data_IF_529018503637
#
_entry.id   IF_529018503637
#
_cell.length_a   1.000
_cell.length_b   1.000
_cell.length_c   1.000
_cell.angle_alpha   90.00
_cell.angle_beta   90.00
_cell.angle_gamma   90.00
#
_symmetry.space_group_name_H-M   'P 1'
#
loop_
_entity.id
_entity.type
_entity.pdbx_description
1 polymer ?
#
# COMPACT_ATOMS: atom_id res chain seq x y z
N UNK A 1 14.26 20.52 -12.61
CA UNK A 1 14.12 19.37 -12.87
C UNK A 1 15.03 19.15 -13.97
N UNK A 2 15.66 17.86 -13.90
CA UNK A 2 16.47 17.83 -15.16
C UNK A 2 16.69 16.53 -15.76
N UNK A 3 15.54 15.54 -15.62
CA UNK A 3 15.35 13.86 -16.15
C UNK A 3 14.22 13.81 -16.87
N UNK A 4 14.73 12.98 -17.64
CA UNK A 4 13.85 12.25 -19.00
C UNK A 4 13.23 10.55 -19.07
N UNK A 5 14.58 10.71 -18.04
CA UNK A 5 14.27 8.98 -17.89
C UNK A 5 12.60 8.84 -16.92
N UNK A 6 12.49 7.64 -17.26
CA UNK A 6 11.31 6.98 -16.43
C UNK A 6 11.16 6.77 -14.90
N UNK A 7 13.02 5.88 -14.68
CA UNK A 7 13.31 5.28 -13.37
C UNK A 7 14.23 5.83 -12.67
N UNK A 8 14.41 7.56 -13.06
CA UNK A 8 15.06 8.27 -12.94
C UNK A 8 14.30 9.62 -12.60
N UNK A 9 14.87 10.43 -11.17
CA UNK A 9 14.63 11.86 -10.93
C UNK A 9 15.88 12.54 -10.33
N UNK A 10 16.46 13.59 -11.24
CA UNK A 10 17.48 14.39 -10.71
C UNK A 10 16.87 15.73 -10.61
N UNK A 11 16.99 15.77 -9.34
CA UNK A 11 17.04 17.29 -8.40
C UNK A 11 18.30 17.83 -8.53
N UNK A 12 18.46 19.13 -8.19
CA UNK A 12 19.25 19.99 -7.76
C UNK A 12 18.90 21.09 -6.93
N UNK A 13 20.08 21.34 -6.05
CA UNK A 13 19.69 22.56 -5.23
C UNK A 13 19.37 23.81 -6.08
N UNK A 14 18.35 24.33 -5.30
CA UNK A 14 17.57 25.72 -5.12
C UNK A 14 18.69 27.29 -4.69
N UNK A 15 19.58 27.55 -5.77
CA UNK A 15 20.52 28.11 -4.83
C UNK A 15 19.51 29.80 -4.44
N UNK A 16 18.31 29.95 -4.87
CA UNK A 16 17.33 30.82 -4.01
C UNK A 16 16.29 30.34 -3.39
N UNK A 17 16.66 29.02 -2.04
CA UNK A 17 16.20 28.56 -1.37
C UNK A 17 16.08 29.32 -0.13
N UNK A 18 14.82 29.79 0.73
CA UNK A 18 14.49 30.75 1.56
C UNK A 18 14.40 30.09 2.94
N UNK A 19 14.28 29.31 3.31
CA UNK A 19 14.91 28.33 4.38
C UNK A 19 16.23 28.32 4.64
N UNK A 20 16.73 28.38 5.92
CA UNK A 20 17.88 28.65 6.58
C UNK A 20 17.96 27.75 7.43
N UNK A 21 19.21 27.53 8.39
CA UNK A 21 18.81 26.15 9.22
C UNK A 21 19.15 26.84 10.88
N UNK A 22 18.81 26.31 11.72
CA UNK A 22 18.53 26.72 13.08
C UNK A 22 19.83 27.66 13.63
N UNK A 23 21.04 27.99 13.07
CA UNK A 23 22.08 29.06 12.92
C UNK A 23 21.89 29.60 12.09
N UNK A 24 21.02 30.21 11.02
CA UNK A 24 21.02 30.73 9.96
C UNK A 24 21.81 30.70 8.81
N UNK A 25 22.33 29.04 9.03
CA UNK A 25 23.29 28.96 7.34
C UNK A 25 22.40 28.24 6.32
N UNK A 26 22.68 28.84 4.83
CA UNK A 26 21.89 28.36 3.57
C UNK A 26 21.86 26.72 3.73
N UNK A 27 20.82 26.64 3.08
CA UNK A 27 20.11 25.25 2.76
C UNK A 27 19.73 25.19 1.34
N UNK A 28 19.87 24.01 0.76
CA UNK A 28 20.12 22.88 1.35
C UNK A 28 21.38 22.47 1.38
N UNK A 29 21.93 21.87 2.05
CA UNK A 29 23.55 21.21 1.97
C UNK A 29 24.16 20.42 1.41
N UNK A 30 23.01 20.04 0.34
CA UNK A 30 22.98 18.91 -0.60
C UNK A 30 23.01 19.64 -1.87
N UNK A 31 24.39 19.19 -2.88
CA UNK A 31 23.96 19.83 -4.46
C UNK A 31 22.87 19.33 -5.28
N UNK A 32 22.37 17.83 -4.68
CA UNK A 32 21.46 17.53 -5.48
C UNK A 32 21.33 15.98 -5.00
N UNK A 33 19.74 15.59 -5.47
CA UNK A 33 19.26 14.22 -5.40
C UNK A 33 19.20 13.52 -6.26
N UNK A 34 19.29 12.26 -6.63
CA UNK A 34 19.16 11.02 -7.69
C UNK A 34 18.26 9.94 -7.00
N UNK A 35 16.81 10.47 -7.33
CA UNK A 35 16.30 9.36 -7.01
C UNK A 35 15.80 8.03 -7.75
N UNK A 36 16.15 6.94 -7.73
CA UNK A 36 15.81 6.08 -8.28
C UNK A 36 15.08 5.22 -8.27
N UNK A 37 13.91 4.74 -9.22
CA UNK A 37 12.69 3.71 -8.74
C UNK A 37 12.98 2.40 -9.02
N UNK A 38 13.22 1.63 -7.61
CA UNK A 38 13.78 0.46 -7.51
C UNK A 38 12.35 -0.56 -6.92
N UNK A 39 12.10 -1.18 -7.35
CA UNK A 39 10.20 -1.74 -7.40
C UNK A 39 10.14 -2.15 -5.82
N UNK A 40 11.41 -3.30 -6.20
CA UNK A 40 11.77 -4.97 -5.27
C UNK A 40 12.72 -4.21 -4.41
N UNK A 41 12.34 -4.39 -3.24
CA UNK A 41 13.55 -4.35 -1.15
C UNK A 41 14.40 -4.94 -1.64
N UNK A 42 14.75 -6.27 -2.23
CA UNK A 42 16.45 -6.61 -2.16
C UNK A 42 17.46 -6.22 -2.98
N UNK A 43 17.31 -5.31 -4.51
CA UNK A 43 18.09 -4.99 -4.70
C UNK A 43 18.59 -3.64 -4.04
N UNK A 44 17.46 -2.66 -3.42
CA UNK A 44 17.60 -1.44 -2.35
C UNK A 44 18.47 -1.99 -1.77
N UNK A 45 18.05 -2.79 -0.49
CA UNK A 45 18.71 -3.51 0.33
C UNK A 45 20.28 -3.35 0.12
N UNK A 46 20.65 -4.11 -1.17
CA UNK A 46 22.15 -4.49 -1.86
C UNK A 46 22.64 -3.18 -1.74
N UNK A 47 21.83 -1.75 -2.72
CA UNK A 47 22.50 -1.10 -3.15
C UNK A 47 22.53 0.34 -1.95
N UNK A 48 22.46 -0.13 -0.72
CA UNK A 48 22.73 0.48 0.55
C UNK A 48 23.69 -0.09 1.14
N UNK A 49 23.27 -1.40 1.22
CA UNK A 49 25.00 -2.24 2.01
C UNK A 49 26.04 -1.76 0.73
N UNK A 50 25.86 -2.09 -0.28
CA UNK A 50 27.33 -1.60 -1.11
C UNK A 50 27.80 0.07 -1.23
N UNK A 51 27.02 0.90 -0.84
CA UNK A 51 27.29 2.34 -1.02
C UNK A 51 26.53 3.08 -2.18
N UNK A 52 26.24 2.12 -3.52
CA UNK A 52 25.70 2.73 -4.30
C UNK A 52 24.15 3.79 -4.19
N UNK A 53 23.53 3.23 -3.23
CA UNK A 53 22.05 3.78 -3.00
C UNK A 53 22.51 4.60 -1.44
N UNK A 54 22.52 5.90 -1.42
CA UNK A 54 22.84 6.65 0.14
C UNK A 54 21.88 5.94 1.09
N UNK A 55 20.52 6.13 0.69
CA UNK A 55 19.57 5.69 1.44
C UNK A 55 18.11 5.14 0.66
N UNK A 56 17.55 4.09 1.45
CA UNK A 56 16.41 3.63 1.16
C UNK A 56 15.46 3.72 2.11
N UNK A 57 13.97 3.57 1.64
CA UNK A 57 12.54 3.69 2.32
C UNK A 57 11.84 2.32 1.85
N UNK A 58 11.03 1.84 2.62
CA UNK A 58 9.92 0.72 2.79
C UNK A 58 8.91 1.25 3.45
N UNK A 59 7.99 1.26 2.59
CA UNK A 59 6.33 1.66 2.32
C UNK A 59 5.57 0.66 3.20
N UNK A 60 6.14 -0.69 3.64
CA UNK A 60 5.13 -1.73 4.00
C UNK A 60 6.09 -2.69 4.65
N UNK A 61 5.49 -3.05 6.10
CA UNK A 61 6.13 -4.24 6.66
C UNK A 61 5.77 -5.40 6.19
N UNK A 62 5.45 -6.14 4.80
CA UNK A 62 5.79 -6.77 4.62
C UNK A 62 6.96 -7.10 3.43
N UNK A 63 7.70 -6.01 3.32
CA UNK A 63 9.20 -6.12 3.49
C UNK A 63 10.11 -6.16 4.61
N UNK A 64 9.68 -6.77 5.55
CA UNK A 64 10.22 -6.91 6.87
C UNK A 64 11.37 -8.30 7.00
N UNK A 65 11.58 -8.99 5.88
CA UNK A 65 12.76 -9.54 5.79
C UNK A 65 13.75 -8.97 5.26
N UNK A 66 13.57 -8.14 4.39
CA UNK A 66 14.64 -6.87 3.56
C UNK A 66 15.39 -5.63 4.75
N UNK A 67 13.72 -5.56 5.60
CA UNK A 67 14.25 -4.20 6.71
C UNK A 67 14.90 -4.99 7.75
N UNK A 68 14.45 -6.33 8.39
CA UNK A 68 15.49 -6.72 9.27
C UNK A 68 16.83 -6.95 8.65
N UNK A 69 17.00 -7.46 7.96
CA UNK A 69 18.24 -7.84 6.87
C UNK A 69 19.09 -6.12 7.21
N UNK A 70 18.81 -4.95 6.69
CA UNK A 70 18.98 -3.91 6.90
C UNK A 70 19.67 -3.87 7.95
N UNK A 71 18.83 -3.85 8.73
CA UNK A 71 18.90 -3.49 10.35
C UNK A 71 20.04 -4.21 11.36
N UNK A 72 20.27 -5.39 10.63
CA UNK A 72 21.81 -6.15 11.20
C UNK A 72 23.19 -5.41 10.84
N UNK A 73 23.13 -4.43 9.68
CA UNK A 73 24.24 -3.71 9.07
C UNK A 73 24.96 -2.97 9.93
N UNK A 74 25.43 -2.84 11.42
CA UNK A 74 25.97 -1.46 12.02
C UNK A 74 26.13 -0.15 11.18
N UNK A 75 26.65 0.16 9.94
CA UNK A 75 27.39 0.44 8.94
C UNK A 75 25.53 1.87 8.64
N UNK A 76 24.98 1.04 8.79
CA UNK A 76 23.33 1.72 8.32
C UNK A 76 22.60 2.02 9.78
N UNK A 77 21.85 3.36 9.46
CA UNK A 77 21.09 3.95 10.54
C UNK A 77 19.58 3.47 10.18
N UNK A 78 19.34 2.83 10.53
CA UNK A 78 17.43 2.40 10.91
C UNK A 78 16.83 3.21 11.72
N UNK A 79 15.49 4.38 10.76
CA UNK A 79 14.82 4.63 11.15
C UNK A 79 13.30 4.20 10.97
N UNK A 80 12.40 3.92 12.10
CA UNK A 80 10.96 3.43 12.08
C UNK A 80 10.02 4.44 11.88
N UNK A 81 9.27 4.44 11.09
CA UNK A 81 8.44 5.29 11.79
C UNK A 81 6.91 4.77 12.71
N UNK A 82 6.36 5.53 13.55
CA UNK A 82 4.98 4.64 14.30
C UNK A 82 4.04 4.71 13.40
N UNK A 83 3.33 3.40 13.35
CA UNK A 83 2.44 2.95 12.45
C UNK A 83 0.95 3.65 12.48
N UNK A 84 0.85 4.49 11.80
CA UNK A 84 -0.12 5.82 11.50
C UNK A 84 -0.81 5.24 10.67
N UNK A 85 -0.93 4.08 9.93
CA UNK A 85 -1.73 3.84 8.83
C UNK A 85 -1.67 2.63 8.42
N UNK A 86 -2.58 2.14 8.06
CA UNK A 86 -2.54 0.59 7.44
C UNK A 86 -2.97 0.09 6.21
N UNK A 87 -2.42 -0.30 5.29
CA UNK A 87 -2.56 -0.84 4.21
C UNK A 87 -3.85 -1.46 3.70
N UNK A 88 -4.89 -0.65 3.19
CA UNK A 88 -6.48 -0.96 2.76
C UNK A 88 -6.54 -1.06 1.16
N UNK A 89 -7.80 -1.83 0.88
CA UNK A 89 -8.14 -2.07 -0.48
C UNK A 89 -9.54 -1.41 -0.62
N UNK A 90 -9.68 -0.34 -1.35
CA UNK A 90 -10.62 0.75 -1.67
C UNK A 90 -11.65 0.06 -2.80
N UNK A 91 -12.55 -0.28 -2.57
CA UNK A 91 -13.72 -0.44 -3.26
C UNK A 91 -14.23 0.55 -4.22
N UNK A 92 -15.13 0.11 -5.33
CA UNK A 92 -15.13 1.43 -6.08
C UNK A 92 -17.25 1.17 -5.68
N UNK A 93 -17.30 1.63 -4.59
CA UNK A 93 -19.12 1.84 -4.15
C UNK A 93 -20.05 2.22 -5.49
N UNK A 94 -19.53 2.74 -6.38
CA UNK A 94 -20.52 2.84 -7.30
C UNK A 94 -20.89 2.20 -8.62
N UNK A 95 -19.94 0.93 -8.56
CA UNK A 95 -19.97 0.29 -9.82
C UNK A 95 -19.97 -1.35 -9.16
N UNK A 96 -21.25 -2.23 -9.64
CA UNK A 96 -20.96 -3.74 -9.37
C UNK A 96 -19.64 -4.22 -9.37
N UNK A 97 -19.72 -5.23 -8.55
CA UNK A 97 -20.46 -5.49 -7.68
C UNK A 97 -20.13 -4.85 -6.57
N UNK A 98 -19.12 -3.78 -6.24
CA UNK A 98 -19.29 -2.85 -5.15
C UNK A 98 -20.83 -2.22 -4.43
N UNK A 99 -21.34 -1.55 -5.73
CA UNK A 99 -22.54 -0.74 -5.57
C UNK A 99 -23.62 -1.85 -4.39
N UNK A 100 -23.70 -2.93 -4.32
CA UNK A 100 -24.10 -3.96 -3.31
C UNK A 100 -23.09 -4.08 -1.69
N UNK A 101 -24.24 -3.27 -0.84
CA UNK A 101 -23.44 -3.75 0.38
C UNK A 101 -23.26 -4.99 0.90
N UNK A 102 -23.98 -6.03 0.60
CA UNK A 102 -23.54 -7.54 0.42
C UNK A 102 -22.25 -7.60 -0.01
N UNK A 103 -21.45 -6.92 -0.88
CA UNK A 103 -20.36 -7.47 -1.52
C UNK A 103 -19.25 -6.69 -1.21
N UNK A 104 -19.38 -5.64 -0.14
CA UNK A 104 -18.70 -5.03 0.28
C UNK A 104 -18.42 -5.44 1.86
N UNK A 105 -19.25 -5.79 2.78
CA UNK A 105 -19.58 -6.74 3.72
C UNK A 105 -18.84 -8.22 3.26
N UNK A 106 -19.15 -8.79 2.29
CA UNK A 106 -18.29 -9.94 2.23
C UNK A 106 -17.25 -9.96 2.11
N UNK A 107 -16.30 -9.29 1.21
CA UNK A 107 -14.90 -9.25 1.09
C UNK A 107 -14.40 -8.14 2.60
N UNK A 108 -14.87 -7.39 3.48
CA UNK A 108 -14.95 -6.82 4.75
C UNK A 108 -14.21 -8.08 6.28
N UNK A 109 -15.26 -9.00 5.97
CA UNK A 109 -15.32 -10.35 6.66
C UNK A 109 -14.36 -11.02 6.21
N UNK A 110 -14.32 -11.53 4.66
CA UNK A 110 -13.39 -13.12 4.31
C UNK A 110 -11.77 -12.17 4.25
N UNK A 111 -11.71 -10.79 4.61
CA UNK A 111 -10.23 -10.45 5.19
C UNK A 111 -9.39 -11.00 6.50
N UNK A 112 -8.52 -12.05 6.24
CA UNK A 112 -8.11 -12.10 7.85
C UNK A 112 -6.73 -11.27 7.96
N UNK A 113 -7.33 -10.32 9.05
CA UNK A 113 -5.90 -9.50 9.25
C UNK A 113 -4.66 -9.94 9.92
N UNK A 114 -5.26 -10.72 10.91
CA UNK A 114 -4.08 -11.57 11.69
C UNK A 114 -3.49 -12.39 10.44
N UNK A 115 -3.75 -13.11 10.20
CA UNK A 115 -3.44 -14.34 9.47
C UNK A 115 -2.10 -13.44 8.18
N UNK A 116 -2.73 -12.02 7.46
CA UNK A 116 -1.58 -11.38 6.80
C UNK A 116 -0.92 -10.76 7.68
N UNK A 117 -1.00 -10.04 8.82
CA UNK A 117 0.00 -9.80 9.30
C UNK A 117 1.53 -10.79 9.66
N UNK A 118 0.87 -11.97 10.47
CA UNK A 118 1.70 -12.91 10.49
C UNK A 118 2.15 -13.78 8.92
N UNK A 119 2.00 -13.61 8.22
CA UNK A 119 2.58 -14.13 6.72
C UNK A 119 2.95 -13.01 6.36
N UNK A 120 2.81 -11.96 6.36
CA UNK A 120 3.66 -10.77 5.71
C UNK A 120 4.40 -10.05 6.43
N UNK A 121 4.22 -9.46 7.44
CA UNK A 121 4.61 -8.47 7.97
C UNK A 121 5.77 -8.64 9.32
N UNK A 122 5.78 -10.47 9.61
CA UNK A 122 6.90 -10.74 10.80
C UNK A 122 6.85 -10.01 11.74
N UNK A 123 6.06 -9.73 12.19
CA UNK A 123 6.02 -8.72 13.81
C UNK A 123 6.55 -7.73 13.55
N UNK A 124 6.92 -7.02 12.16
CA UNK A 124 7.13 -5.30 12.29
C UNK A 124 5.79 -4.45 12.16
N UNK A 125 4.62 -5.21 12.12
CA UNK A 125 3.66 -4.53 12.04
C UNK A 125 2.64 -5.07 12.95
N UNK A 126 1.51 -4.50 13.25
CA UNK A 126 0.19 -5.05 14.38
C UNK A 126 -1.01 -5.68 13.29
N UNK A 127 -1.63 -5.81 14.22
CA UNK A 127 -3.52 -6.06 13.14
C UNK A 127 -4.13 -5.03 13.60
N UNK A 128 -4.37 -4.25 12.61
CA UNK A 128 -5.28 -3.12 12.62
C UNK A 128 -6.53 -3.35 13.24
N UNK A 129 -7.07 -2.39 14.10
CA UNK A 129 -8.56 -2.64 14.96
C UNK A 129 -8.99 -1.31 14.53
N UNK A 130 -8.53 -0.51 14.00
CA UNK A 130 -9.03 0.83 13.21
C UNK A 130 -8.49 1.14 11.74
N UNK A 131 -9.21 2.10 11.42
CA UNK A 131 -9.11 2.80 10.04
C UNK A 131 -7.34 3.43 10.06
N UNK A 132 -7.00 4.33 11.00
CA UNK A 132 -5.53 4.89 11.14
C UNK A 132 -4.86 4.27 12.56
N UNK A 133 -4.10 4.41 12.84
CA UNK A 133 -2.85 4.24 13.94
C UNK A 133 -3.50 5.03 15.32
N UNK A 134 -3.13 4.33 16.39
CA UNK A 134 -3.12 5.22 17.62
C UNK A 134 -2.41 6.02 17.87
N UNK A 135 -1.87 7.12 17.26
CA UNK A 135 -1.27 7.88 17.27
C UNK A 135 -1.97 9.02 16.48
N UNK A 136 -2.87 8.76 16.01
CA UNK A 136 -4.27 9.37 14.89
C UNK A 136 -5.10 9.99 15.77
N UNK A 137 -5.42 10.93 15.68
CA UNK A 137 -6.37 11.97 16.43
C UNK A 137 -8.37 11.44 16.28
N UNK A 138 -8.48 10.56 14.93
CA UNK A 138 -9.05 9.97 14.93
C UNK A 138 -9.19 8.50 14.79
N UNK A 139 -8.35 7.92 15.58
CA UNK A 139 -8.35 6.85 15.79
C UNK A 139 -9.47 6.27 16.77
N UNK A 140 -10.46 5.02 16.32
CA UNK A 140 -11.40 4.61 17.11
C UNK A 140 -11.89 2.95 16.46
N UNK A 141 -11.56 2.08 17.45
CA UNK A 141 -12.18 0.52 16.86
C UNK A 141 -13.37 0.19 16.70
N UNK A 142 -14.72 1.46 16.79
CA UNK A 142 -15.87 1.10 16.92
C UNK A 142 -17.15 1.23 15.64
N UNK A 143 -16.82 -0.30 15.56
CA UNK A 143 -17.72 -0.65 14.02
C UNK A 143 -16.61 -1.22 13.08
N UNK A 144 -15.13 -1.73 13.29
CA UNK A 144 -14.54 -1.85 12.64
C UNK A 144 -14.47 -3.55 12.54
N UNK A 145 -14.68 -3.59 10.92
CA UNK A 145 -15.38 -5.07 10.99
C UNK A 145 -14.18 -5.70 10.65
N UNK A 146 -14.18 -6.90 11.59
CA UNK A 146 -13.26 -8.30 12.25
C UNK A 146 -13.30 -9.42 11.06
N UNK A 147 -12.48 -9.93 11.06
CA UNK A 147 -12.33 -11.38 9.85
C UNK A 147 -13.89 -12.18 10.82
N UNK A 148 -14.31 -12.90 9.88
CA UNK A 148 -15.59 -13.70 9.94
C UNK A 148 -15.48 -14.53 8.52
N UNK A 149 -15.07 -15.58 8.69
CA UNK A 149 -15.63 -16.47 7.49
C UNK A 149 -16.86 -16.67 6.94
N UNK A 150 -17.44 -17.26 8.43
CA UNK A 150 -18.92 -17.58 8.31
C UNK A 150 -19.72 -16.26 7.41
N UNK A 151 -19.70 -15.25 8.48
CA UNK A 151 -20.46 -14.05 8.12
C UNK A 151 -19.83 -13.67 6.54
N UNK A 152 -18.79 -13.69 6.20
CA UNK A 152 -18.25 -13.45 4.69
C UNK A 152 -19.09 -14.24 3.27
N UNK A 153 -19.06 -15.76 3.79
CA UNK A 153 -19.87 -16.56 3.24
C UNK A 153 -21.56 -16.42 3.21
N UNK A 154 -22.16 -15.75 4.48
CA UNK A 154 -23.23 -15.42 4.14
C UNK A 154 -23.79 -14.04 3.41
N UNK A 155 -22.64 -13.06 3.29
CA UNK A 155 -22.27 -12.14 2.51
C UNK A 155 -22.78 -12.29 1.33
N UNK A 156 -22.07 -13.63 0.81
CA UNK A 156 -21.67 -13.60 -0.56
C UNK A 156 -23.13 -14.29 -0.87
N UNK A 157 -23.89 -15.51 -0.20
CA UNK A 157 -25.14 -15.93 -0.79
C UNK A 157 -26.20 -15.10 -0.58
N UNK A 158 -26.32 -13.69 0.43
CA UNK A 158 -26.80 -12.64 0.17
C UNK A 158 -26.75 -11.91 -0.88
N UNK A 159 -25.66 -11.99 -1.48
CA UNK A 159 -24.86 -10.92 -2.98
C UNK A 159 -25.71 -11.91 -4.13
N UNK A 160 -25.48 -13.52 -4.07
CA UNK A 160 -25.96 -14.58 -5.18
C UNK A 160 -27.77 -13.86 -5.24
N UNK A 161 -28.43 -14.08 -3.62
CA UNK A 161 -29.81 -13.85 -3.77
C UNK A 161 -30.34 -12.20 -4.25
N UNK A 162 -29.45 -11.01 -3.76
CA UNK A 162 -29.71 -10.23 -4.51
C UNK A 162 -29.83 -9.42 -6.16
N UNK A 163 -28.40 -10.21 -6.29
CA UNK A 163 -28.11 -9.84 -7.84
C UNK A 163 -28.55 -11.04 -8.85
N UNK A 164 -28.98 -12.29 -8.48
CA UNK A 164 -28.56 -13.59 -9.28
C UNK A 164 -26.85 -14.26 -10.33
N UNK A 165 -25.99 -13.35 -9.20
CA UNK A 165 -24.49 -13.39 -9.54
C UNK A 165 -23.79 -14.00 -8.94
N UNK A 166 -22.64 -14.68 -9.10
CA UNK A 166 -21.41 -14.52 -7.76
C UNK A 166 -20.51 -13.92 -8.24
N UNK A 167 -20.23 -13.19 -6.53
CA UNK A 167 -18.87 -12.20 -6.55
C UNK A 167 -18.08 -12.73 -6.66
N UNK A 168 -17.75 -11.68 -8.07
CA UNK A 168 -16.38 -11.58 -8.96
C UNK A 168 -16.02 -10.14 -9.09
N UNK A 169 -14.41 -10.00 -8.82
CA UNK A 169 -13.98 -8.71 -9.16
C UNK A 169 -12.58 -8.33 -9.77
N UNK A 170 -12.31 -7.73 -10.37
CA UNK A 170 -10.99 -7.44 -11.09
C UNK A 170 -9.95 -6.52 -9.65
N UNK A 171 -8.70 -6.99 -9.60
CA UNK A 171 -8.09 -6.17 -8.59
C UNK A 171 -6.85 -6.02 -9.48
N UNK A 172 -6.33 -4.16 -9.52
CA UNK A 172 -5.76 -3.82 -10.11
C UNK A 172 -3.93 -4.57 -9.19
N UNK A 173 -3.12 -4.65 -9.85
CA UNK A 173 -1.83 -5.26 -9.16
C UNK A 173 -0.60 -5.26 -9.97
N UNK A 174 0.43 -4.63 -9.23
CA UNK A 174 1.51 -3.81 -9.64
C UNK A 174 2.39 -5.07 -10.12
N UNK A 175 2.68 -5.81 -11.02
CA UNK A 175 3.29 -6.93 -11.12
C UNK A 175 4.86 -7.02 -11.19
N UNK A 176 4.72 -5.77 -11.47
CA UNK A 176 6.55 -5.17 -11.16
C UNK A 176 7.41 -5.61 -9.87
N UNK A 177 6.80 -5.50 -8.62
CA UNK A 177 6.67 -5.57 -7.36
C UNK A 177 6.25 -7.02 -7.30
N UNK A 178 7.14 -7.68 -6.58
CA UNK A 178 7.61 -9.28 -5.63
C UNK A 178 6.47 -8.87 -4.46
N UNK A 179 6.48 -7.57 -3.86
CA UNK A 179 5.39 -7.58 -2.89
C UNK A 179 4.08 -7.48 -2.88
N UNK A 180 3.51 -6.71 -3.59
CA UNK A 180 2.59 -6.39 -4.56
C UNK A 180 1.85 -7.68 -5.05
N UNK A 181 2.19 -8.81 -5.69
CA UNK A 181 2.26 -9.95 -6.36
C UNK A 181 2.22 -11.09 -5.10
N UNK A 182 2.55 -10.59 -3.71
CA UNK A 182 3.01 -11.46 -2.86
C UNK A 182 1.44 -11.49 -1.78
N UNK A 183 1.45 -10.13 -1.83
CA UNK A 183 -0.07 -9.56 -0.95
C UNK A 183 -0.99 -10.18 -1.65
N UNK A 184 -1.27 -9.79 -2.99
CA UNK A 184 -2.49 -10.09 -3.84
C UNK A 184 -2.56 -10.95 -4.12
N UNK A 185 -1.83 -12.02 -4.22
CA UNK A 185 -2.16 -13.62 -3.71
C UNK A 185 -2.51 -14.26 -2.62
N UNK A 186 -2.19 -13.70 -1.42
CA UNK A 186 -2.39 -14.29 0.17
C UNK A 186 -3.69 -13.48 0.14
N UNK A 187 -4.49 -12.13 -0.23
CA UNK A 187 -5.79 -11.31 -0.22
C UNK A 187 -6.66 -12.67 -1.10
N UNK A 188 -6.18 -12.73 -2.37
CA UNK A 188 -7.08 -14.00 -3.47
C UNK A 188 -7.61 -15.33 -2.57
N UNK A 189 -6.16 -15.74 -2.04
CA UNK A 189 -6.79 -16.63 -1.13
C UNK A 189 -7.81 -16.68 -0.12
N UNK A 190 -7.75 -15.43 0.58
CA UNK A 190 -8.50 -15.71 1.70
C UNK A 190 -10.10 -15.20 1.33
N UNK A 191 -10.14 -14.58 -0.18
CA UNK A 191 -11.46 -14.16 -0.42
C UNK A 191 -11.59 -15.18 -1.16
N UNK A 192 -10.72 -16.21 -1.98
CA UNK A 192 -11.53 -17.47 -2.24
C UNK A 192 -12.36 -18.60 -1.33
N UNK A 193 -11.83 -18.69 -0.17
CA UNK A 193 -11.90 -19.48 0.99
C UNK A 193 -13.75 -19.01 1.56
N UNK A 194 -13.80 -17.61 1.45
CA UNK A 194 -15.62 -16.96 1.19
C UNK A 194 -16.09 -17.32 0.06
N UNK A 195 -15.80 -17.71 -0.93
CA UNK A 195 -16.80 -18.25 -2.17
C UNK A 195 -16.11 -16.81 -2.85
N UNK A 196 -15.55 -16.04 -3.02
CA UNK A 196 -15.42 -14.75 -4.00
C UNK A 196 -13.95 -14.48 -4.94
N UNK A 197 -14.54 -14.27 -5.96
CA UNK A 197 -13.47 -14.87 -6.75
C UNK A 197 -12.87 -13.15 -7.49
N UNK A 198 -10.94 -13.20 -7.28
CA UNK A 198 -10.34 -12.01 -7.54
C UNK A 198 -9.49 -12.20 -8.61
N UNK A 199 -10.04 -11.58 -9.61
CA UNK A 199 -9.15 -11.80 -10.86
C UNK A 199 -7.97 -10.27 -10.88
N UNK A 200 -6.63 -10.87 -11.00
CA UNK A 200 -5.88 -10.07 -10.95
C UNK A 200 -5.58 -9.04 -12.43
N UNK A 201 -5.45 -8.07 -12.31
CA UNK A 201 -5.31 -7.21 -13.43
C UNK A 201 -4.06 -6.66 -13.36
N UNK A 202 -3.16 -7.15 -14.42
CA UNK A 202 -1.03 -6.47 -14.17
C UNK A 202 -1.21 -5.39 -14.93
N UNK A 203 -1.01 -4.02 -13.92
CA UNK A 203 -0.60 -2.92 -14.35
C UNK A 203 0.78 -2.03 -13.30
N UNK A 204 0.94 -1.30 -14.31
CA UNK A 204 2.50 -0.34 -13.63
C UNK A 204 1.68 0.42 -12.74
N UNK A 205 2.32 1.12 -11.47
CA UNK A 205 1.57 1.91 -10.38
C UNK A 205 0.99 3.15 -11.38
N UNK A 206 1.72 3.98 -12.34
CA UNK A 206 1.21 4.45 -13.15
C UNK A 206 0.00 4.68 -13.82
N UNK A 207 -0.10 3.80 -14.55
CA UNK A 207 -1.19 3.16 -14.42
C UNK A 207 -1.95 2.84 -13.63
N UNK A 208 -2.12 2.34 -13.12
CA UNK A 208 -3.47 2.32 -11.57
C UNK A 208 -3.74 3.78 -10.91
N UNK A 209 -2.85 4.10 -10.71
CA UNK A 209 -3.09 5.97 -10.53
C UNK A 209 -3.80 6.67 -10.95
N UNK A 210 -3.55 6.67 -12.71
CA UNK A 210 -4.33 7.38 -13.92
C UNK A 210 -5.53 6.70 -14.29
N UNK A 211 -5.57 5.35 -13.98
CA UNK A 211 -7.13 4.72 -14.26
C UNK A 211 -7.96 5.15 -12.99
N UNK A 212 -6.98 4.99 -11.41
CA UNK A 212 -8.04 5.43 -10.64
C UNK A 212 -8.25 6.77 -10.78
N UNK A 213 -7.47 7.86 -10.92
CA UNK A 213 -8.39 9.44 -11.17
C UNK A 213 -9.09 9.67 -12.33
N UNK A 214 -9.76 8.41 -12.92
CA UNK A 214 -10.58 8.90 -13.99
C UNK A 214 -11.32 7.94 -13.93
N UNK A 215 -11.40 6.97 -13.51
CA UNK A 215 -12.75 6.02 -12.96
C UNK A 215 -13.73 6.54 -12.38
N UNK A 216 -14.22 7.79 -11.45
CA UNK A 216 -15.36 8.70 -11.32
C UNK A 216 -14.83 10.01 -11.04
N UNK A 217 -14.07 11.13 -11.85
CA UNK A 217 -14.64 11.80 -11.54
C UNK A 217 -14.76 12.78 -12.70
N UNK A 218 -15.71 12.84 -12.86
CA UNK A 218 -17.02 13.81 -13.05
C UNK A 218 -16.59 14.76 -12.34
N UNK A 219 -15.43 15.69 -13.54
CA UNK A 219 -14.67 17.01 -12.76
C UNK A 219 -16.09 17.71 -12.36
N UNK A 220 -16.88 17.99 -11.13
CA UNK A 220 -17.55 19.10 -10.80
C UNK A 220 -15.93 20.51 -10.36
N UNK A 221 -16.24 20.65 -11.59
CA UNK A 221 -15.26 22.59 -11.84
C UNK A 221 -16.54 23.13 -11.63
N UNK A 222 -16.10 23.41 -9.81
CA UNK A 222 -16.97 24.71 -9.44
C UNK A 222 -15.95 25.35 -8.18
N UNK A 223 -15.57 26.79 -8.60
CA UNK A 223 -14.65 27.54 -7.68
C UNK A 223 -13.70 27.34 -7.03
#
# INVERSE_FOLDING_TARGET
MVSTELTKLVVTANPDYWRKDAKGGKLPYLDGITFTYVPDAQPRVSGVKSGSLAATMFSSASEAKQMKDLQKNKSVTSIMSPEDYYPSIWLNNKIAPFSSKNARLAVSHALDREKFVKVRQKGLGSVPDSIVGPNNIMYNKKNFAGFDLAAAKADVAAYKAETGKDLEFTYPVNTASSDDVANSTLIKQMLEAAGIKMNVLPQTTAEIITKRSLSNIRRCRFC
#
